data_IF_224752537209
#
_entry.id   IF_224752537209
#
_cell.length_a   1.000
_cell.length_b   1.000
_cell.length_c   1.000
_cell.angle_alpha   90.00
_cell.angle_beta   90.00
_cell.angle_gamma   90.00
#
_symmetry.space_group_name_H-M   'P 1'
#
loop_
_entity.id
_entity.type
_entity.pdbx_description
1 polymer ?
#
# COMPACT_ATOMS: atom_id res chain seq x y z
N UNK A 1 -34.53 -54.53 -29.09
CA UNK A 1 -33.43 -53.84 -29.11
C UNK A 1 -33.20 -54.49 -28.21
N UNK A 2 -31.37 -54.83 -28.46
CA UNK A 2 -30.48 -55.34 -27.51
C UNK A 2 -29.86 -54.13 -26.50
N UNK A 3 -29.76 -54.10 -25.24
CA UNK A 3 -29.15 -53.83 -24.44
C UNK A 3 -27.81 -53.24 -24.30
N UNK A 4 -27.21 -52.28 -24.51
CA UNK A 4 -25.67 -51.85 -24.35
C UNK A 4 -25.52 -50.80 -23.31
N UNK A 5 -23.74 -51.22 -22.69
CA UNK A 5 -23.68 -50.82 -21.20
C UNK A 5 -23.72 -49.29 -21.53
N UNK A 6 -24.15 -48.92 -20.49
CA UNK A 6 -24.30 -47.74 -20.92
C UNK A 6 -22.68 -46.32 -20.16
N UNK A 7 -22.04 -47.04 -19.49
CA UNK A 7 -20.74 -46.35 -18.86
C UNK A 7 -19.93 -47.24 -19.01
N UNK A 8 -18.45 -46.84 -18.77
CA UNK A 8 -16.78 -47.59 -18.18
C UNK A 8 -16.00 -46.71 -17.99
N UNK A 9 -15.29 -47.11 -16.98
CA UNK A 9 -13.81 -46.33 -16.25
C UNK A 9 -12.52 -47.44 -16.36
N UNK A 10 -12.89 -48.63 -16.96
CA UNK A 10 -12.10 -49.86 -16.67
C UNK A 10 -10.83 -49.75 -17.47
N UNK A 11 -10.51 -48.91 -18.64
CA UNK A 11 -9.35 -49.11 -19.22
C UNK A 11 -8.79 -47.33 -19.14
N UNK A 12 -9.31 -46.61 -17.92
CA UNK A 12 -8.90 -45.14 -18.35
C UNK A 12 -7.54 -45.52 -17.43
N UNK A 13 -7.65 -45.47 -15.87
CA UNK A 13 -6.38 -45.63 -15.37
C UNK A 13 -4.99 -45.99 -16.35
N UNK A 14 -5.67 -47.68 -16.76
CA UNK A 14 -4.46 -47.67 -17.72
C UNK A 14 -3.89 -47.05 -18.23
N UNK A 15 -4.75 -46.22 -19.61
CA UNK A 15 -4.29 -45.66 -20.57
C UNK A 15 -3.96 -44.26 -19.63
N UNK A 16 -4.37 -43.43 -18.39
CA UNK A 16 -3.26 -42.61 -17.95
C UNK A 16 -1.91 -42.63 -17.37
N UNK A 17 -1.61 -44.11 -16.84
CA UNK A 17 -0.53 -44.59 -16.46
C UNK A 17 0.69 -45.17 -17.78
N UNK A 18 -0.17 -45.11 -18.90
CA UNK A 18 0.96 -45.47 -19.87
C UNK A 18 2.14 -44.43 -20.19
N UNK A 19 2.18 -43.35 -20.15
CA UNK A 19 2.68 -42.78 -19.91
C UNK A 19 3.19 -41.99 -18.60
N UNK A 20 3.26 -42.05 -17.94
CA UNK A 20 2.64 -41.84 -16.17
C UNK A 20 1.56 -40.51 -16.01
N UNK A 21 1.43 -40.50 -15.04
CA UNK A 21 0.66 -38.94 -14.37
C UNK A 21 1.71 -37.94 -14.05
N UNK A 22 1.65 -36.68 -14.79
CA UNK A 22 3.11 -35.76 -14.54
C UNK A 22 2.81 -34.87 -13.56
N UNK A 23 3.50 -34.52 -13.07
CA UNK A 23 3.06 -33.57 -11.63
C UNK A 23 2.93 -31.96 -12.31
N UNK A 24 2.64 -31.07 -12.33
CA UNK A 24 2.75 -29.51 -12.85
C UNK A 24 4.20 -29.47 -12.54
N UNK A 25 4.88 -28.93 -13.14
CA UNK A 25 6.38 -28.00 -13.13
C UNK A 25 6.47 -26.86 -12.06
N UNK A 26 7.42 -27.03 -11.05
CA UNK A 26 7.57 -25.74 -9.76
C UNK A 26 9.05 -24.97 -10.51
N UNK A 27 8.64 -23.71 -10.86
CA UNK A 27 9.29 -22.84 -11.23
C UNK A 27 9.78 -21.99 -10.35
N UNK A 28 11.07 -21.60 -10.02
CA UNK A 28 11.89 -20.90 -8.70
C UNK A 28 11.52 -19.43 -8.98
N UNK A 29 10.68 -18.74 -10.13
CA UNK A 29 9.93 -17.56 -10.10
C UNK A 29 8.64 -18.03 -11.08
N UNK A 30 7.76 -17.67 -10.15
CA UNK A 30 6.19 -17.79 -10.89
C UNK A 30 5.73 -16.56 -11.31
N UNK A 31 4.84 -16.43 -12.53
CA UNK A 31 4.28 -15.19 -13.04
C UNK A 31 3.18 -14.02 -12.07
N UNK A 32 3.14 -13.02 -11.91
CA UNK A 32 3.00 -12.36 -11.72
C UNK A 32 1.04 -11.99 -12.27
N UNK A 33 0.53 -12.79 -12.24
CA UNK A 33 -0.64 -13.24 -13.32
C UNK A 33 -1.29 -13.11 -12.29
N UNK A 34 -3.17 -12.37 -11.92
CA UNK A 34 -3.67 -12.52 -10.85
C UNK A 34 -3.47 -11.41 -9.49
N UNK A 35 -2.08 -10.55 -9.53
CA UNK A 35 -1.65 -9.96 -8.05
C UNK A 35 -2.31 -8.64 -8.52
N UNK A 36 -2.87 -7.96 -7.66
CA UNK A 36 -3.32 -6.75 -7.55
C UNK A 36 -2.55 -5.72 -8.32
N UNK A 37 -3.59 -5.17 -9.27
CA UNK A 37 -2.70 -3.91 -10.67
C UNK A 37 -2.11 -2.93 -9.54
N UNK A 38 -2.70 -2.66 -8.61
CA UNK A 38 -1.98 -1.46 -7.78
C UNK A 38 -0.77 -1.45 -7.37
N UNK A 39 -0.74 -2.76 -6.83
CA UNK A 39 0.92 -3.59 -6.78
C UNK A 39 1.60 -3.47 -7.63
N UNK A 40 1.18 -4.07 -8.89
CA UNK A 40 2.33 -4.41 -9.99
C UNK A 40 2.47 -3.05 -10.66
N UNK A 41 1.63 -2.17 -10.46
CA UNK A 41 1.87 -0.56 -11.01
C UNK A 41 3.20 -0.22 -10.46
N UNK A 42 3.15 -0.39 -8.95
CA UNK A 42 4.08 0.55 -8.04
C UNK A 42 5.66 -0.37 -8.40
N UNK A 43 5.11 -1.71 -8.27
CA UNK A 43 6.58 -2.85 -8.53
C UNK A 43 7.32 -2.37 -9.69
N UNK A 44 6.63 -1.96 -10.97
CA UNK A 44 7.40 -1.60 -12.23
C UNK A 44 8.05 -0.05 -12.37
N UNK A 45 7.32 1.04 -11.43
CA UNK A 45 8.30 1.92 -11.08
C UNK A 45 9.35 1.78 -10.35
N UNK A 46 9.53 1.02 -8.88
CA UNK A 46 10.51 0.43 -8.11
C UNK A 46 11.56 0.32 -8.76
N UNK A 47 11.25 -0.70 -9.55
CA UNK A 47 12.11 -1.85 -10.52
C UNK A 47 12.78 -0.68 -11.73
N UNK A 48 12.43 0.59 -12.09
CA UNK A 48 12.85 0.76 -13.17
C UNK A 48 13.46 1.90 -12.30
N UNK A 49 13.17 2.79 -11.52
CA UNK A 49 13.90 3.59 -10.59
C UNK A 49 15.22 3.51 -9.91
N UNK A 50 15.39 2.58 -9.62
CA UNK A 50 16.11 1.69 -8.73
C UNK A 50 17.58 0.95 -9.07
N UNK A 51 17.37 0.92 -10.48
CA UNK A 51 18.44 0.73 -11.38
C UNK A 51 19.87 1.00 -11.58
N UNK A 52 20.16 1.98 -10.81
CA UNK A 52 21.36 2.73 -11.20
C UNK A 52 21.80 2.71 -9.93
N UNK A 53 21.41 3.15 -8.73
CA UNK A 53 21.37 2.99 -7.29
C UNK A 53 22.06 1.73 -7.02
N UNK A 54 21.08 0.66 -7.73
CA UNK A 54 21.64 -1.00 -7.32
C UNK A 54 22.64 -1.46 -7.82
N UNK A 55 22.58 -1.08 -9.24
CA UNK A 55 24.45 -0.95 -9.93
C UNK A 55 25.10 -0.69 -9.21
N UNK A 56 25.20 0.45 -8.45
CA UNK A 56 26.58 1.57 -7.74
C UNK A 56 26.61 0.51 -6.26
N UNK A 57 25.54 -0.09 -5.86
CA UNK A 57 25.18 -0.66 -4.83
C UNK A 57 25.80 -2.19 -4.89
N UNK A 58 25.69 -2.20 -5.76
CA UNK A 58 26.24 -4.16 -5.93
C UNK A 58 27.97 -3.70 -6.52
N UNK A 59 28.36 -3.29 -7.06
CA UNK A 59 29.59 -2.75 -7.91
C UNK A 59 30.59 -2.58 -5.92
N UNK A 60 30.20 -1.47 -5.29
CA UNK A 60 30.64 -1.60 -4.24
C UNK A 60 30.92 -2.06 -2.79
N UNK A 61 29.54 -3.38 -3.16
CA UNK A 61 29.30 -4.20 -2.70
C UNK A 61 30.62 -5.70 -2.88
N UNK A 62 30.43 -5.43 -4.18
CA UNK A 62 31.69 -6.90 -4.80
C UNK A 62 33.33 -6.29 -4.46
N UNK A 63 33.43 -5.40 -4.36
CA UNK A 63 34.79 -4.30 -4.27
C UNK A 63 34.75 -4.63 -2.62
N UNK A 64 34.18 -4.42 -2.16
CA UNK A 64 34.08 -4.77 -0.72
C UNK A 64 34.61 -6.25 0.35
N UNK A 65 33.23 -6.97 -0.54
CA UNK A 65 33.76 -8.59 -0.61
C UNK A 65 35.21 -8.99 -1.21
N UNK A 66 35.78 -8.05 -2.26
CA UNK A 66 37.43 -8.76 -2.52
C UNK A 66 38.06 -8.24 -2.13
N UNK A 67 37.64 -6.73 -1.32
CA UNK A 67 38.95 -6.16 -0.47
C UNK A 67 39.15 -7.32 1.27
N UNK A 68 38.38 -7.91 1.39
CA UNK A 68 38.50 -9.18 2.69
C UNK A 68 37.79 -8.01 3.82
N UNK A 69 37.15 -7.08 3.76
CA UNK A 69 36.66 -6.39 4.66
C UNK A 69 34.91 -6.67 5.14
N UNK A 70 35.21 -8.52 5.63
CA UNK A 70 34.61 -8.79 6.12
C UNK A 70 34.18 -8.44 7.58
N UNK A 71 33.26 -7.15 7.88
CA UNK A 71 33.23 -6.50 9.09
C UNK A 71 32.25 -7.66 9.80
N UNK A 72 33.02 -8.45 10.57
CA UNK A 72 32.56 -9.17 11.96
C UNK A 72 31.28 -8.47 12.48
N UNK A 73 30.60 -8.43 12.38
CA UNK A 73 28.77 -7.80 13.19
C UNK A 73 29.14 -7.81 14.68
N UNK A 74 30.12 -7.01 15.07
CA UNK A 74 29.48 -6.32 16.52
C UNK A 74 28.40 -5.59 16.16
N UNK A 75 27.17 -6.24 16.22
CA UNK A 75 25.45 -5.58 16.30
C UNK A 75 25.76 -4.19 16.04
N UNK A 76 25.14 -3.93 15.06
CA UNK A 76 25.06 -2.52 14.37
C UNK A 76 23.69 -2.07 15.19
N UNK A 77 23.82 -1.41 16.46
CA UNK A 77 22.90 -0.31 17.32
C UNK A 77 22.26 0.62 15.62
N UNK A 78 21.36 0.01 15.40
CA UNK A 78 20.60 1.21 14.28
C UNK A 78 20.16 2.48 14.89
N UNK A 79 21.18 3.30 14.39
CA UNK A 79 21.01 4.81 15.17
C UNK A 79 19.36 4.91 14.85
N UNK A 80 18.39 5.38 15.97
CA UNK A 80 17.20 5.98 15.88
C UNK A 80 17.03 7.47 14.74
N UNK A 81 16.46 7.13 14.23
CA UNK A 81 16.24 8.13 12.87
C UNK A 81 15.77 9.59 13.70
N UNK A 82 16.43 10.01 13.72
CA UNK A 82 15.60 11.28 14.40
C UNK A 82 15.34 12.06 13.23
N UNK A 83 13.33 11.67 13.86
CA UNK A 83 12.54 13.04 13.03
C UNK A 83 12.36 14.28 14.09
N UNK A 84 12.90 15.06 13.59
CA UNK A 84 12.53 15.95 14.20
C UNK A 84 11.03 16.39 14.20
N UNK A 85 10.86 16.03 15.60
CA UNK A 85 8.99 16.87 15.97
C UNK A 85 8.37 17.73 15.21
N UNK A 86 7.57 17.30 13.92
CA UNK A 86 6.95 18.51 13.65
C UNK A 86 6.43 18.96 14.81
N UNK A 87 6.30 20.11 14.97
CA UNK A 87 5.45 21.10 16.08
C UNK A 87 4.08 20.67 16.39
N UNK A 88 4.11 19.98 16.97
CA UNK A 88 2.29 19.33 17.69
C UNK A 88 2.53 20.04 19.25
N UNK A 89 2.36 21.01 19.39
CA UNK A 89 2.42 21.56 21.00
C UNK A 89 1.56 21.29 21.37
N UNK A 90 1.21 19.62 22.05
CA UNK A 90 0.22 19.69 23.18
C UNK A 90 1.28 19.81 24.23
N UNK A 91 1.25 20.99 25.17
CA UNK A 91 2.60 21.28 26.21
C UNK A 91 2.30 20.35 27.33
N UNK A 92 2.85 19.96 28.01
CA UNK A 92 3.56 19.10 29.12
C UNK A 92 2.47 19.38 29.62
N UNK A 93 1.89 20.23 30.74
CA UNK A 93 0.68 20.59 31.18
C UNK A 93 -0.53 19.63 30.78
N UNK A 94 -0.64 20.35 29.52
CA UNK A 94 -1.63 19.74 28.76
C UNK A 94 -1.81 18.39 28.45
N UNK A 95 -1.16 17.28 28.68
CA UNK A 95 -1.04 16.33 28.27
C UNK A 95 -1.05 15.83 30.07
N UNK A 96 -0.44 16.28 31.36
CA UNK A 96 -0.49 15.73 32.92
C UNK A 96 -2.12 16.17 33.17
N UNK A 97 -2.84 17.29 32.69
CA UNK A 97 -4.08 17.51 32.89
C UNK A 97 -5.10 16.35 32.00
N UNK A 98 -4.33 16.13 31.22
CA UNK A 98 -5.59 14.75 30.16
C UNK A 98 -5.55 13.57 31.03
N UNK A 99 -3.73 12.98 31.30
CA UNK A 99 -4.20 11.72 32.24
C UNK A 99 -4.39 11.96 33.27
N UNK A 100 -4.46 13.18 34.00
CA UNK A 100 -4.61 13.27 35.65
C UNK A 100 -6.21 12.76 35.49
N UNK A 101 -7.06 13.35 34.35
CA UNK A 101 -8.57 13.35 34.30
C UNK A 101 -9.15 11.81 34.54
N UNK A 102 -8.69 11.24 33.51
CA UNK A 102 -9.05 9.55 33.62
C UNK A 102 -9.08 8.71 34.71
N UNK A 103 -8.09 9.06 35.87
CA UNK A 103 -8.75 9.21 37.11
C UNK A 103 -9.06 9.19 38.18
N UNK A 104 -9.39 10.48 37.73
CA UNK A 104 -10.47 10.99 38.61
C UNK A 104 -11.56 11.27 38.82
N UNK A 105 -12.08 11.02 37.18
CA UNK A 105 -13.58 11.08 36.61
C UNK A 105 -14.25 12.87 36.59
N UNK A 106 -13.00 13.63 36.56
CA UNK A 106 -13.58 15.44 36.84
C UNK A 106 -13.13 15.86 35.35
N UNK A 107 -13.80 16.08 34.58
CA UNK A 107 -13.54 16.32 33.27
C UNK A 107 -13.59 18.14 33.20
N UNK A 108 -12.61 19.25 33.56
CA UNK A 108 -12.47 20.42 33.40
C UNK A 108 -12.46 20.52 32.25
N UNK A 109 -13.67 20.53 31.58
CA UNK A 109 -13.98 21.62 29.94
C UNK A 109 -12.83 23.20 29.80
N UNK A 110 -12.40 22.85 29.19
CA UNK A 110 -11.44 24.38 29.01
C UNK A 110 -12.92 25.66 29.03
N UNK A 111 -13.38 26.29 29.80
CA UNK A 111 -14.00 27.62 29.57
C UNK A 111 -13.97 28.41 28.37
N UNK A 112 -15.11 27.92 27.22
CA UNK A 112 -15.29 28.58 26.50
C UNK A 112 -15.30 30.06 26.22
N UNK A 113 -14.02 31.12 26.74
CA UNK A 113 -14.11 32.65 26.47
C UNK A 113 -15.71 32.53 25.06
N UNK A 114 -16.55 33.28 25.14
CA UNK A 114 -17.23 33.61 24.77
C UNK A 114 -17.08 34.67 23.45
N UNK A 115 -16.69 33.79 22.43
CA UNK A 115 -16.35 34.69 21.03
C UNK A 115 -17.51 35.91 20.90
N UNK A 116 -17.43 36.99 21.11
CA UNK A 116 -18.47 37.94 21.51
C UNK A 116 -18.62 38.15 19.78
N UNK A 117 -19.87 37.79 19.45
CA UNK A 117 -20.63 38.04 18.10
C UNK A 117 -20.06 39.48 17.15
N UNK A 118 -19.08 39.32 16.55
CA UNK A 118 -18.97 40.40 15.65
C UNK A 118 -19.72 40.51 14.25
N UNK A 119 -20.91 40.99 14.84
CA UNK A 119 -21.80 41.19 12.90
C UNK A 119 -20.90 42.50 11.88
N UNK A 120 -20.91 41.36 10.76
CA UNK A 120 -19.96 42.01 9.66
C UNK A 120 -21.20 42.29 8.16
N UNK A 121 -20.87 43.06 8.05
CA UNK A 121 -21.89 43.11 6.89
C UNK A 121 -21.70 42.95 6.01
N UNK A 122 -22.75 41.97 5.31
CA UNK A 122 -22.79 41.40 3.83
C UNK A 122 -22.51 42.11 2.50
N UNK A 123 -21.37 42.13 2.00
CA UNK A 123 -21.22 42.31 0.81
C UNK A 123 -22.05 41.91 -0.73
N UNK A 124 -22.82 42.56 -0.89
CA UNK A 124 -23.94 42.20 -2.31
C UNK A 124 -22.87 42.01 -3.11
N UNK A 125 -22.99 40.79 -3.27
CA UNK A 125 -22.20 40.06 -4.83
C UNK A 125 -23.52 39.93 -5.58
N UNK A 126 -23.04 40.47 -6.84
CA UNK A 126 -24.13 40.21 -8.12
C UNK A 126 -23.78 38.88 -8.54
N UNK A 127 -24.79 38.26 -9.11
CA UNK A 127 -25.12 36.84 -9.79
C UNK A 127 -24.61 37.31 -11.36
N UNK A 128 -23.56 36.43 -11.44
CA UNK A 128 -23.39 35.65 -12.83
C UNK A 128 -23.93 34.54 -13.23
N UNK A 129 -24.83 33.96 -14.31
CA UNK A 129 -25.74 32.64 -14.69
C UNK A 129 -24.42 32.01 -15.53
N UNK A 130 -24.56 30.64 -15.34
CA UNK A 130 -23.59 30.19 -16.03
C UNK A 130 -24.40 28.60 -16.85
N UNK A 131 -24.92 29.21 -18.26
CA UNK A 131 -25.94 28.07 -18.40
C UNK A 131 -24.98 26.89 -18.49
N UNK A 132 -26.01 25.73 -18.85
CA UNK A 132 -25.99 24.45 -18.48
C UNK A 132 -26.35 23.88 -19.93
N UNK A 133 -24.91 23.28 -20.73
CA UNK A 133 -25.02 22.82 -22.11
C UNK A 133 -24.83 21.37 -22.08
N UNK A 134 -26.09 20.64 -22.32
CA UNK A 134 -26.13 19.33 -22.63
C UNK A 134 -25.72 18.56 -23.73
N UNK A 135 -24.73 18.14 -23.66
CA UNK A 135 -24.46 17.73 -24.94
C UNK A 135 -25.26 15.97 -25.31
N UNK A 136 -25.94 15.93 -26.43
CA UNK A 136 -27.13 14.85 -26.44
C UNK A 136 -26.22 13.87 -28.17
N UNK A 137 -26.51 12.52 -27.33
CA UNK A 137 -26.04 11.67 -28.06
C UNK A 137 -26.04 11.93 -29.45
N UNK A 138 -25.92 11.29 -30.66
CA UNK A 138 -25.93 10.94 -32.00
C UNK A 138 -25.05 9.84 -32.81
N UNK A 139 -26.00 9.08 -32.78
CA UNK A 139 -25.69 8.20 -34.05
C UNK A 139 -25.71 8.08 -35.06
N UNK A 140 -24.52 7.58 -36.03
CA UNK A 140 -25.39 8.06 -37.53
C UNK A 140 -24.16 7.08 -37.94
N UNK A 141 -24.54 5.97 -39.12
CA UNK A 141 -24.69 4.90 -39.84
C UNK A 141 -23.38 5.46 -40.42
#
# INVERSE_FOLDING_TARGET
MAKSKNHTNHNQNRKDHRNGIKRPQSQRFPSLTGVDPKYVRNLKFTKHHNRVARKNLLKTRKAKLASGEVSSDKGVKRPARQIEPTKASWSLSSLLQNISSYFTGETTKPVSRKRAKRVHPKKKSTKSATTTTTTTTAAKK
#
